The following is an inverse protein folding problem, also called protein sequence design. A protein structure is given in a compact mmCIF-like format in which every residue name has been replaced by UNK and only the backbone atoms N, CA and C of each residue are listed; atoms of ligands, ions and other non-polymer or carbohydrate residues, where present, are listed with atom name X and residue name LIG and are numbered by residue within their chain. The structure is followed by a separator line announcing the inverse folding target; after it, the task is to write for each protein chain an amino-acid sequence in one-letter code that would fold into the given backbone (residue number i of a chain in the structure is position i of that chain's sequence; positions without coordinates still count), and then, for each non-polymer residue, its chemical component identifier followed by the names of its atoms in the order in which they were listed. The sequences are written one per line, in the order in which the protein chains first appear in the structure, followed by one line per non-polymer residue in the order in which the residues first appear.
data_IF_156857653079
#
_entry.id   IF_156857653079
#
_cell.length_a   1.000
_cell.length_b   1.000
_cell.length_c   1.000
_cell.angle_alpha   90.00
_cell.angle_beta   90.00
_cell.angle_gamma   90.00
#
_symmetry.space_group_name_H-M   'P 1'
#
loop_
_entity.id
_entity.type
_entity.pdbx_description
1 polymer ?
#
# COMPACT_ATOMS: atom_id res chain seq x y z
N UNK A 1 26.94 -10.89 3.75
CA UNK A 1 25.83 -10.08 3.11
C UNK A 1 24.82 -10.93 2.93
N UNK A 2 23.62 -10.64 3.92
CA UNK A 2 22.56 -11.60 4.39
C UNK A 2 21.85 -11.14 2.68
N UNK A 3 21.07 -11.81 2.13
CA UNK A 3 20.45 -11.30 0.85
C UNK A 3 18.93 -12.08 1.43
N UNK A 4 18.04 -11.02 2.22
CA UNK A 4 16.61 -10.94 2.45
C UNK A 4 15.58 -11.65 1.55
N UNK A 5 15.49 -12.90 0.45
CA UNK A 5 14.45 -12.77 -0.07
C UNK A 5 13.19 -13.11 0.52
N UNK A 6 12.10 -11.78 0.33
CA UNK A 6 11.09 -11.28 0.67
C UNK A 6 9.99 -12.47 -0.13
N UNK A 7 9.93 -13.66 0.24
CA UNK A 7 9.00 -14.70 -0.31
C UNK A 7 8.01 -13.98 -0.58
N UNK A 8 7.05 -13.25 0.37
CA UNK A 8 5.48 -13.12 0.14
C UNK A 8 5.37 -11.81 0.39
N UNK A 9 5.00 -10.83 -0.74
CA UNK A 9 4.27 -9.28 -0.53
C UNK A 9 3.18 -9.49 -0.06
N UNK A 10 3.08 -8.65 1.44
CA UNK A 10 1.74 -8.50 2.30
C UNK A 10 0.66 -7.08 1.40
N UNK A 11 0.19 -7.32 0.95
CA UNK A 11 -0.57 -5.42 1.20
C UNK A 11 -1.56 -5.10 1.59
N UNK A 12 -1.58 -4.25 2.33
CA UNK A 12 -2.09 -3.72 3.08
C UNK A 12 -3.20 -2.85 2.33
N UNK A 13 -4.24 -2.27 2.52
CA UNK A 13 -5.57 -1.87 1.74
C UNK A 13 -6.77 -1.71 2.80
N UNK A 14 -7.53 -0.22 2.55
CA UNK A 14 -8.47 -0.20 3.04
C UNK A 14 -9.88 -1.27 2.34
N UNK A 15 -10.84 -0.78 3.31
CA UNK A 15 -12.04 -1.68 2.77
C UNK A 15 -12.90 -0.92 1.44
N UNK A 16 -12.11 -0.15 0.74
CA UNK A 16 -13.02 0.43 -0.62
C UNK A 16 -13.23 -0.89 -1.41
N UNK A 17 -14.59 -0.54 -1.80
CA UNK A 17 -15.76 -2.12 -2.67
C UNK A 17 -14.37 -1.46 -3.89
N UNK A 18 -14.14 -0.92 -4.84
CA UNK A 18 -13.25 -0.90 -5.63
C UNK A 18 -11.63 -1.94 -5.40
N UNK A 19 -11.15 -1.72 -4.51
CA UNK A 19 -10.14 -3.16 -4.24
C UNK A 19 -10.18 -4.40 -3.78
N UNK A 20 -11.94 -4.41 -3.44
CA UNK A 20 -12.29 -5.92 -3.48
C UNK A 20 -13.32 -6.48 -4.27
N UNK A 21 -12.96 -5.69 -5.42
CA UNK A 21 -13.13 -6.24 -6.51
C UNK A 21 -12.84 -7.68 -7.65
N UNK A 22 -13.23 -8.49 -7.95
CA UNK A 22 -13.19 -9.83 -8.24
C UNK A 22 -11.96 -9.19 -9.41
N UNK A 23 -11.89 -8.37 -10.34
CA UNK A 23 -10.54 -8.46 -11.35
C UNK A 23 -9.33 -8.45 -10.14
N UNK A 24 -10.06 -7.30 -9.23
CA UNK A 24 -8.52 -6.89 -8.39
C UNK A 24 -7.91 -8.11 -7.55
N UNK A 25 -8.86 -8.89 -6.80
CA UNK A 25 -8.69 -9.60 -6.32
C UNK A 25 -7.83 -11.18 -7.11
N UNK A 26 -8.50 -11.35 -8.32
CA UNK A 26 -7.58 -12.64 -9.47
C UNK A 26 -6.22 -12.01 -9.98
N UNK A 27 -5.94 -10.78 -10.02
CA UNK A 27 -5.30 -10.03 -10.02
C UNK A 27 -3.98 -10.49 -9.16
N UNK A 28 -4.47 -9.97 -7.87
CA UNK A 28 -3.53 -10.10 -6.98
C UNK A 28 -3.36 -11.89 -6.31
N UNK A 29 -3.77 -12.73 -6.70
CA UNK A 29 -3.52 -13.92 -6.73
C UNK A 29 -2.52 -14.38 -7.86
N UNK A 30 -2.87 -13.80 -9.35
CA UNK A 30 -1.53 -14.08 -9.87
C UNK A 30 -0.10 -13.78 -9.92
N UNK A 31 -0.38 -12.73 -8.97
CA UNK A 31 1.40 -12.04 -8.32
C UNK A 31 1.31 -12.80 -7.51
N UNK A 32 1.17 -13.92 -6.43
CA UNK A 32 1.22 -14.10 -5.22
C UNK A 32 1.55 -13.23 -4.10
N UNK A 33 0.29 -12.36 -4.24
CA UNK A 33 0.33 -10.95 -3.19
C UNK A 33 -0.61 -11.66 -1.96
N UNK A 34 -0.49 -11.64 -0.85
CA UNK A 34 -1.31 -11.51 0.00
C UNK A 34 -1.91 -10.24 0.60
N UNK A 35 -3.46 -9.90 0.02
CA UNK A 35 -4.55 -8.87 0.23
C UNK A 35 -4.77 -8.90 1.77
N UNK A 36 -4.30 -8.56 3.06
CA UNK A 36 -4.78 -7.61 4.38
C UNK A 36 -5.85 -6.07 4.43
N UNK A 37 -7.25 -6.37 4.59
CA UNK A 37 -7.64 -5.41 4.83
C UNK A 37 -7.42 -5.15 6.05
N UNK A 38 -7.61 -3.53 6.44
CA UNK A 38 -7.55 -2.93 7.38
C UNK A 38 -7.23 -1.48 6.96
N UNK A 39 -7.59 -0.49 8.26
CA UNK A 39 -7.69 0.40 8.61
C UNK A 39 -6.20 1.21 8.69
N UNK A 40 -5.02 1.35 7.82
CA UNK A 40 -3.82 2.00 7.78
C UNK A 40 -3.55 3.77 7.50
N UNK A 41 -4.38 3.89 8.80
CA UNK A 41 -4.42 5.07 8.90
C UNK A 41 -2.91 6.00 9.31
N UNK A 42 -2.10 4.88 9.58
CA UNK A 42 -0.61 5.18 9.72
C UNK A 42 0.38 5.65 8.54
N UNK A 43 -0.11 4.94 8.11
CA UNK A 43 1.16 4.62 6.82
C UNK A 43 0.66 5.85 5.78
N UNK A 44 -0.55 5.86 5.18
CA UNK A 44 -0.98 7.00 4.40
C UNK A 44 -1.42 8.23 5.30
N UNK A 45 -1.34 8.58 6.46
CA UNK A 45 -1.21 10.27 7.33
C UNK A 45 0.19 10.19 6.93
N UNK A 46 1.19 9.56 7.27
CA UNK A 46 2.43 9.81 7.52
C UNK A 46 3.37 10.49 5.71
N UNK A 47 2.76 9.52 5.12
CA UNK A 47 3.11 9.41 3.98
C UNK A 47 2.45 10.84 2.93
N UNK A 48 0.97 11.36 3.25
CA UNK A 48 0.06 12.28 2.83
C UNK A 48 1.29 13.79 3.83
N UNK A 49 1.09 13.54 5.27
CA UNK A 49 2.03 14.42 5.42
C UNK A 49 3.19 14.94 4.88
N UNK A 50 4.01 13.80 4.52
CA UNK A 50 5.40 13.76 3.99
C UNK A 50 5.54 14.95 2.83
N UNK A 51 4.57 14.66 2.01
CA UNK A 51 4.40 15.09 0.26
C UNK A 51 3.65 16.40 0.27
N UNK A 52 2.77 16.85 1.43
CA UNK A 52 2.38 17.75 2.26
C UNK A 52 3.54 18.75 2.42
N UNK A 53 4.22 18.30 3.13
CA UNK A 53 5.49 18.72 3.72
C UNK A 53 6.39 19.43 2.43
N UNK A 54 6.72 18.41 1.65
CA UNK A 54 7.54 18.48 0.50
C UNK A 54 6.93 19.63 -0.78
N UNK A 55 5.96 19.71 -0.82
CA UNK A 55 5.21 20.75 -1.88
C UNK A 55 5.02 21.88 -0.80
N UNK A 56 4.24 21.67 0.14
CA UNK A 56 4.88 23.55 0.54
C UNK A 56 6.32 24.14 0.86
N UNK A 57 7.03 23.23 1.08
CA UNK A 57 8.62 23.47 1.18
C UNK A 57 9.09 24.21 -0.15
N UNK A 58 8.30 23.63 -1.12
CA UNK A 58 9.17 23.85 -2.76
C UNK A 58 8.99 24.88 -3.02
N UNK A 59 7.74 25.77 -2.27
CA UNK A 59 7.62 27.11 -2.57
C UNK A 59 8.68 28.49 -1.95
N UNK A 60 9.77 28.43 -2.20
CA UNK A 60 10.55 29.47 -2.38
C UNK A 60 11.07 29.91 -3.61
#
# INVERSE_FOLDING_TARGET
MYVTTYDRIILLQDYARSLMAAPVCTYLQTIKWDPRYGLDISSFYHLFRLMEHRLTTKHF
#
